data_IF_407858209765
#
_entry.id   IF_407858209765
#
_cell.length_a   1.000
_cell.length_b   1.000
_cell.length_c   1.000
_cell.angle_alpha   90.00
_cell.angle_beta   90.00
_cell.angle_gamma   90.00
#
_symmetry.space_group_name_H-M   'P 1'
#
loop_
_entity.id
_entity.type
_entity.pdbx_description
1 polymer ?
#
# COMPACT_ATOMS: atom_id res chain seq x y z
N UNK A 1 -19.98 -0.04 -25.90
CA UNK A 1 -20.02 0.82 -25.20
C UNK A 1 -20.52 0.83 -23.74
N UNK A 2 -19.81 0.90 -23.04
CA UNK A 2 -19.91 1.31 -21.28
C UNK A 2 -20.69 2.47 -21.16
N UNK A 3 -21.73 2.06 -20.71
CA UNK A 3 -22.47 3.03 -19.53
C UNK A 3 -21.99 4.16 -18.84
N UNK A 4 -22.38 5.61 -18.80
CA UNK A 4 -21.79 6.52 -17.92
C UNK A 4 -21.99 6.48 -16.85
N UNK A 5 -22.74 5.45 -16.29
CA UNK A 5 -23.30 5.40 -14.99
C UNK A 5 -21.89 4.24 -14.65
N UNK A 6 -21.25 3.61 -15.41
CA UNK A 6 -20.31 2.43 -15.01
C UNK A 6 -18.99 2.85 -14.70
N UNK A 7 -18.90 4.32 -15.45
CA UNK A 7 -17.56 5.35 -15.26
C UNK A 7 -18.06 5.93 -14.16
N UNK A 8 -18.99 6.29 -13.64
CA UNK A 8 -19.26 6.97 -12.33
C UNK A 8 -19.16 6.29 -11.50
N UNK A 9 -19.54 5.12 -11.17
CA UNK A 9 -19.41 4.21 -10.20
C UNK A 9 -18.10 3.81 -9.90
N UNK A 10 -17.22 3.33 -11.11
CA UNK A 10 -15.82 2.89 -11.13
C UNK A 10 -15.14 4.15 -10.28
N UNK A 11 -15.27 5.59 -11.10
CA UNK A 11 -14.50 7.00 -10.27
C UNK A 11 -14.86 6.61 -8.78
N UNK A 12 -16.03 6.75 -8.22
CA UNK A 12 -16.43 7.04 -6.78
C UNK A 12 -15.24 5.66 -5.77
N UNK A 13 -15.63 4.95 -5.98
CA UNK A 13 -15.21 3.56 -5.61
C UNK A 13 -14.12 3.91 -5.71
N UNK A 14 -13.33 4.44 -6.89
CA UNK A 14 -11.97 4.38 -6.79
C UNK A 14 -10.97 5.54 -5.45
N UNK A 15 -11.79 6.78 -5.50
CA UNK A 15 -11.60 7.62 -4.61
C UNK A 15 -12.09 7.15 -3.08
N UNK A 16 -12.68 6.68 -2.86
CA UNK A 16 -13.06 5.50 -1.90
C UNK A 16 -11.88 4.77 -1.56
N UNK A 17 -11.72 3.79 -2.63
CA UNK A 17 -10.17 3.08 -1.87
C UNK A 17 -8.83 3.93 -1.37
N UNK A 18 -8.82 5.03 -2.41
CA UNK A 18 -7.84 5.90 -1.78
C UNK A 18 -7.94 6.97 -1.03
N UNK A 19 -9.03 6.70 0.05
CA UNK A 19 -8.97 7.32 0.82
C UNK A 19 -9.58 6.56 2.14
N UNK A 20 -9.20 5.34 2.23
CA UNK A 20 -9.46 3.99 3.01
C UNK A 20 -8.20 3.85 3.67
N UNK A 21 -8.72 3.63 4.70
CA UNK A 21 -7.56 3.59 6.06
C UNK A 21 -6.99 2.28 6.16
N UNK A 22 -7.43 0.89 5.57
CA UNK A 22 -6.83 -0.27 5.20
C UNK A 22 -5.79 0.17 4.26
N UNK A 23 -6.69 0.16 3.26
CA UNK A 23 -5.47 0.39 1.63
C UNK A 23 -4.32 1.68 2.12
N UNK A 24 -4.07 2.61 2.74
CA UNK A 24 -3.41 3.70 3.01
C UNK A 24 -2.06 2.90 4.03
N UNK A 25 -2.96 1.93 5.11
CA UNK A 25 -1.98 1.20 5.84
C UNK A 25 -1.22 0.16 4.97
N UNK A 26 -1.81 -0.78 4.08
CA UNK A 26 -1.14 -1.37 3.41
C UNK A 26 -0.27 -0.51 2.30
N UNK A 27 -0.34 0.44 1.67
CA UNK A 27 0.83 1.47 1.09
C UNK A 27 1.56 2.15 2.28
N UNK A 28 1.51 2.02 3.15
CA UNK A 28 2.60 2.54 4.16
C UNK A 28 3.52 1.48 3.99
N UNK A 29 2.88 0.07 4.55
CA UNK A 29 4.26 -1.13 4.32
C UNK A 29 5.33 -1.00 3.33
N UNK A 30 4.84 -1.08 1.69
CA UNK A 30 4.82 -0.82 0.62
C UNK A 30 6.19 0.35 0.49
N UNK A 31 5.60 1.33 0.99
CA UNK A 31 6.18 2.46 0.54
C UNK A 31 7.70 2.32 1.72
N UNK A 32 7.59 2.07 3.08
CA UNK A 32 8.34 1.63 4.07
C UNK A 32 10.07 0.56 3.69
N UNK A 33 9.15 -0.03 2.83
CA UNK A 33 10.09 -1.14 1.79
C UNK A 33 10.69 -0.56 0.85
N UNK A 34 9.89 0.21 -0.50
CA UNK A 34 10.86 0.41 -0.86
C UNK A 34 11.53 2.22 -1.04
N UNK A 35 11.44 2.55 0.10
CA UNK A 35 11.87 4.16 0.04
C UNK A 35 12.78 4.35 1.21
N UNK A 36 12.22 3.37 2.33
CA UNK A 36 13.44 3.75 3.42
C UNK A 36 14.31 2.40 3.91
N UNK A 37 13.90 1.75 3.36
CA UNK A 37 14.63 -0.13 3.28
C UNK A 37 15.27 -0.21 2.10
N UNK A 38 14.98 0.82 0.61
CA UNK A 38 15.77 0.14 -0.19
C UNK A 38 15.03 -1.27 -0.99
N UNK A 39 14.23 -1.60 -0.40
CA UNK A 39 13.90 -2.94 -1.66
C UNK A 39 13.15 -3.08 -2.37
N UNK A 40 13.30 -1.84 -3.70
CA UNK A 40 12.97 -1.82 -5.21
C UNK A 40 12.34 -2.45 -5.68
N UNK A 41 11.95 -4.06 -5.61
CA UNK A 41 11.61 -5.13 -6.09
C UNK A 41 10.47 -5.13 -5.56
N UNK A 42 9.53 -4.74 -4.17
CA UNK A 42 7.89 -4.51 -4.07
C UNK A 42 7.20 -3.64 -5.23
N UNK A 43 8.20 -2.57 -5.64
CA UNK A 43 7.51 -1.57 -6.65
C UNK A 43 7.48 -2.11 -7.84
N UNK A 44 8.22 -3.17 -8.35
CA UNK A 44 8.12 -4.06 -9.49
C UNK A 44 7.04 -4.61 -9.50
N UNK A 45 6.85 -5.61 -8.54
CA UNK A 45 6.22 -6.40 -8.14
C UNK A 45 4.53 -6.18 -7.98
N UNK A 46 4.48 -5.30 -7.52
CA UNK A 46 3.01 -4.48 -7.11
C UNK A 46 2.58 -4.15 -8.87
N UNK A 47 3.25 -3.24 -9.34
CA UNK A 47 2.67 -2.98 -10.65
C UNK A 47 2.21 -4.19 -11.47
N UNK A 48 3.01 -5.09 -11.59
CA UNK A 48 2.37 -6.43 -12.78
C UNK A 48 1.69 -7.43 -11.67
N UNK A 49 1.06 -7.07 -10.44
CA UNK A 49 0.04 -7.84 -9.85
C UNK A 49 -1.09 -8.23 -10.85
N UNK A 50 -1.77 -9.30 -11.12
CA UNK A 50 -2.95 -9.87 -12.41
C UNK A 50 -3.85 -10.59 -11.80
N UNK A 51 -3.43 -10.71 -10.29
CA UNK A 51 -4.31 -11.76 -9.18
C UNK A 51 -4.57 -11.69 -7.77
N UNK A 52 -5.48 -11.31 -7.33
CA UNK A 52 -5.92 -10.93 -5.65
C UNK A 52 -4.94 -11.89 -4.74
N UNK A 53 -5.02 -13.22 -5.45
CA UNK A 53 -4.16 -14.22 -4.59
C UNK A 53 -2.87 -13.51 -4.49
N UNK A 54 -2.24 -12.94 -5.49
CA UNK A 54 -0.91 -12.23 -5.58
C UNK A 54 -0.74 -11.13 -5.13
N UNK A 55 -1.61 -9.95 -4.62
CA UNK A 55 -1.65 -8.82 -3.81
C UNK A 55 -1.70 -9.66 -2.32
N UNK A 56 -2.43 -10.32 -1.75
CA UNK A 56 -2.09 -10.85 -0.79
C UNK A 56 -0.78 -12.15 -0.20
N UNK A 57 -0.81 -12.75 -1.10
CA UNK A 57 0.65 -13.36 -1.15
C UNK A 57 1.85 -12.06 -0.81
N UNK A 58 1.97 -11.24 -2.16
CA UNK A 58 3.14 -10.14 -1.91
C UNK A 58 2.56 -9.08 -0.74
N UNK A 59 1.60 -8.53 0.10
CA UNK A 59 1.42 -8.10 1.20
C UNK A 59 1.94 -8.99 2.49
N UNK A 60 1.75 -10.37 2.35
CA UNK A 60 2.12 -11.39 3.77
C UNK A 60 4.10 -11.28 3.44
N UNK A 61 4.46 -11.28 2.31
CA UNK A 61 6.06 -10.88 1.95
C UNK A 61 6.40 -10.15 2.56
N UNK A 62 6.05 -8.99 2.39
CA UNK A 62 6.08 -7.33 3.02
C UNK A 62 6.23 -7.29 4.30
N UNK A 63 4.97 -8.21 4.97
CA UNK A 63 5.17 -7.98 6.38
C UNK A 63 6.10 -8.88 7.53
N UNK A 64 6.25 -9.95 6.30
CA UNK A 64 7.35 -11.04 6.78
C UNK A 64 8.86 -10.06 6.94
N UNK A 65 9.01 -9.37 5.53
CA UNK A 65 10.34 -8.69 5.64
C UNK A 65 10.04 -7.44 6.78
N UNK A 66 8.87 -6.68 7.02
CA UNK A 66 9.19 -5.52 7.93
C UNK A 66 9.67 -6.71 9.54
N UNK A 67 8.69 -8.05 9.56
CA UNK A 67 9.51 -8.68 10.90
C UNK A 67 10.43 -8.80 10.78
N UNK A 68 11.14 -9.21 9.67
CA UNK A 68 13.15 -9.56 9.96
C UNK A 68 13.28 -8.57 10.08
N UNK A 69 13.01 -6.84 9.22
CA UNK A 69 13.74 -5.49 9.57
C UNK A 69 13.58 -5.11 11.02
N UNK A 70 12.25 -5.20 12.07
CA UNK A 70 12.16 -5.31 13.16
C UNK A 70 13.03 -5.52 14.37
N UNK A 71 13.98 -6.13 14.01
CA UNK A 71 14.82 -6.84 14.49
C UNK A 71 16.48 -6.26 14.79
N UNK A 72 16.25 -5.63 13.49
CA UNK A 72 17.60 -4.69 13.14
C UNK A 72 17.55 -3.16 13.88
N UNK A 73 18.56 -2.82 15.03
CA UNK A 73 18.77 -1.94 15.54
C UNK A 73 18.43 -0.54 14.43
N UNK A 74 19.32 -0.73 13.28
CA UNK A 74 18.77 0.90 12.32
C UNK A 74 17.11 0.66 11.88
N UNK A 75 16.50 -0.29 11.85
CA UNK A 75 15.45 0.05 11.13
C UNK A 75 14.24 0.05 12.37
N UNK A 76 14.48 -0.64 13.65
CA UNK A 76 13.26 -0.51 14.57
C UNK A 76 12.63 0.36 15.04
N UNK A 77 13.48 1.26 15.09
CA UNK A 77 12.41 2.58 15.59
C UNK A 77 11.49 2.81 14.62
N UNK A 78 12.01 3.24 13.60
CA UNK A 78 11.09 3.93 12.61
C UNK A 78 10.13 2.49 12.13
N UNK A 79 10.23 1.38 12.17
CA UNK A 79 9.03 0.08 11.65
C UNK A 79 8.08 0.12 13.19
N UNK A 80 8.51 0.37 14.39
CA UNK A 80 7.39 0.52 15.37
C UNK A 80 6.81 1.48 15.36
N UNK A 81 6.60 2.85 14.61
CA UNK A 81 5.92 3.93 14.77
C UNK A 81 4.82 3.43 13.28
N UNK A 82 5.45 2.29 12.19
CA UNK A 82 4.23 1.54 11.34
C UNK A 82 3.39 0.86 11.98
N UNK A 83 1.81 1.59 11.67
CA UNK A 83 0.57 0.64 11.90
C UNK A 83 0.37 -0.14 10.81
N UNK A 84 0.76 -1.29 11.57
CA UNK A 84 0.88 -2.89 10.42
C UNK A 84 -0.74 -3.19 9.87
N UNK A 85 -1.07 -3.53 8.79
CA UNK A 85 -2.11 -4.09 7.93
C UNK A 85 -2.65 -5.22 9.00
N UNK A 86 -3.89 -5.32 9.51
CA UNK A 86 -4.69 -5.96 10.04
C UNK A 86 -5.49 -7.22 9.34
N UNK A 87 -5.43 -8.83 8.86
CA UNK A 87 -6.17 -9.51 8.23
C UNK A 87 -7.62 -8.90 8.09
N UNK A 88 -8.41 -7.43 8.72
CA UNK A 88 -9.34 -6.82 7.63
C UNK A 88 -8.96 -5.63 6.82
N UNK A 89 -7.71 -5.61 7.29
CA UNK A 89 -6.87 -4.35 6.30
C UNK A 89 -6.95 -5.18 4.93
N UNK A 90 -6.56 -6.82 5.01
CA UNK A 90 -6.29 -7.51 3.73
C UNK A 90 -6.92 -7.93 2.91
N UNK A 91 -8.06 -8.22 3.99
CA UNK A 91 -9.85 -8.42 3.30
C UNK A 91 -10.15 -7.45 2.71
N UNK A 92 -10.21 -5.54 3.20
CA UNK A 92 -10.71 -4.89 2.41
C UNK A 92 -9.94 -4.33 1.19
N UNK A 93 -8.39 -4.49 0.89
CA UNK A 93 -7.66 -4.25 -0.08
C UNK A 93 -8.01 -5.17 -0.69
N UNK A 94 -8.30 -6.69 -0.93
CA UNK A 94 -8.42 -7.68 -1.72
C UNK A 94 -10.33 -7.49 -2.18
N UNK A 95 -11.15 -6.93 -1.81
CA UNK A 95 -12.06 -6.17 -2.17
C UNK A 95 -12.40 -5.15 -3.02
N UNK A 96 -11.24 -4.12 -2.89
CA UNK A 96 -11.21 -3.33 -3.68
C UNK A 96 -10.49 -3.49 -4.84
N UNK A 97 -9.51 -4.54 -4.94
CA UNK A 97 -8.95 -5.02 -5.97
C UNK A 97 -9.56 -5.82 -7.13
N UNK A 98 -10.67 -6.66 -6.32
CA UNK A 98 -11.88 -7.23 -6.79
C UNK A 98 -12.77 -6.87 -8.02
N UNK A 99 -12.90 -5.77 -7.17
CA UNK A 99 -14.11 -4.35 -7.83
C UNK A 99 -13.73 -3.56 -8.78
N UNK A 100 -12.39 -3.04 -9.00
CA UNK A 100 -11.38 -2.21 -9.52
C UNK A 100 -10.56 -2.50 -10.45
N UNK A 101 -9.79 -3.62 -10.24
CA UNK A 101 -8.69 -5.06 -10.61
C UNK A 101 -7.71 -3.81 -10.62
N UNK A 102 -6.89 -3.27 -12.09
CA UNK A 102 -5.40 -2.71 -12.46
C UNK A 102 -6.19 -0.80 -12.10
N UNK A 103 -6.86 -0.79 -11.75
CA UNK A 103 -7.14 0.32 -11.61
C UNK A 103 -6.88 1.02 -10.25
N UNK A 104 -7.44 -0.11 -9.12
CA UNK A 104 -6.81 0.15 -8.02
C UNK A 104 -5.35 -0.16 -7.57
N UNK A 105 -4.81 -1.07 -8.73
CA UNK A 105 -3.52 -1.00 -8.40
C UNK A 105 -2.64 -0.08 -9.02
N UNK A 106 -2.90 0.48 -9.95
CA UNK A 106 -2.64 1.97 -10.38
C UNK A 106 -2.60 3.10 -8.77
N UNK A 107 -3.29 3.10 -9.05
CA UNK A 107 -4.17 4.22 -7.40
C UNK A 107 -3.62 3.60 -6.43
N UNK A 108 -3.35 2.36 -5.77
CA UNK A 108 -2.09 1.66 -4.67
C UNK A 108 -1.15 2.03 -4.97
N UNK A 109 -0.42 2.02 -6.28
CA UNK A 109 1.31 2.45 -6.49
C UNK A 109 1.28 3.73 -6.35
N UNK A 110 0.27 4.69 -6.54
CA UNK A 110 0.32 5.97 -6.56
C UNK A 110 0.15 6.38 -5.24
N UNK A 111 -0.56 5.55 -4.57
CA UNK A 111 -0.60 5.89 -3.21
C UNK A 111 1.05 5.41 -2.18
N UNK A 112 1.34 4.26 -2.85
CA UNK A 112 2.95 4.25 -2.20
C UNK A 112 4.21 5.38 -2.55
N UNK A 113 4.04 5.64 -3.46
CA UNK A 113 4.66 7.06 -3.63
C UNK A 113 4.62 8.32 -3.08
N UNK A 114 3.19 8.63 -2.57
CA UNK A 114 2.81 9.60 -1.69
C UNK A 114 2.71 9.44 -0.09
N UNK A 115 2.44 8.14 0.67
CA UNK A 115 1.99 7.87 1.67
C UNK A 115 3.38 7.71 2.84
N UNK A 116 3.43 8.63 3.39
CA UNK A 116 4.15 8.24 4.51
C UNK A 116 4.71 9.77 5.50
N UNK A 117 3.51 8.77 6.87
CA UNK A 117 4.53 9.94 7.58
C UNK A 117 5.36 10.00 8.43
N UNK A 118 6.70 9.04 8.30
CA UNK A 118 7.74 9.43 8.51
C UNK A 118 8.88 10.66 7.25
N UNK A 119 8.20 10.66 6.42
CA UNK A 119 8.65 11.70 5.01
C UNK A 119 7.63 12.76 5.60
N UNK A 120 6.78 12.70 6.19
CA UNK A 120 6.01 14.39 6.49
C UNK A 120 6.60 14.80 7.91
N UNK A 121 7.17 14.13 8.82
CA UNK A 121 8.00 14.60 10.21
C UNK A 121 9.70 15.08 10.22
N UNK A 122 9.75 14.15 8.52
CA UNK A 122 11.14 15.15 8.65
C UNK A 122 10.88 16.69 7.37
N UNK A 123 9.95 16.69 7.34
CA UNK A 123 9.83 18.01 6.69
C UNK A 123 9.34 19.50 7.02
N UNK A 124 8.68 18.64 8.83
CA UNK A 124 8.90 20.17 9.42
C UNK A 124 10.09 20.53 10.25
N UNK A 125 11.10 19.44 10.30
CA UNK A 125 12.47 19.56 11.18
C UNK A 125 13.72 20.14 10.05
N UNK A 126 13.23 20.19 8.68
CA UNK A 126 14.31 20.97 7.73
C UNK A 126 13.27 22.89 7.47
N UNK A 127 12.35 23.59 8.49
CA UNK A 127 11.79 24.62 8.19
C UNK A 127 11.96 25.92 9.05
#
# INVERSE_FOLDING_TARGET
MVSQSQEEFSRDSLLEAVKDQSVKRVANIFHYLIVHADIKQYYYELKFIRSGAKLLELIGRALRNLDVLSRDENYKKDISKLRLPSKKDEATVLKYYNDLRMDFIKALSGLVLASCPLCWGEREVEG
#
